data_IF_268239384452
#
_entry.id   IF_268239384452
#
_cell.length_a   1.000
_cell.length_b   1.000
_cell.length_c   1.000
_cell.angle_alpha   90.00
_cell.angle_beta   90.00
_cell.angle_gamma   90.00
#
_symmetry.space_group_name_H-M   'P 1'
#
loop_
_entity.id
_entity.type
_entity.pdbx_description
1 polymer ?
#
# COMPACT_ATOMS: atom_id res chain seq x y z
N UNK A 1 30.91 2.58 -1.62
CA UNK A 1 30.35 3.58 -0.68
C UNK A 1 29.02 3.69 -2.34
N UNK A 2 28.43 4.14 -2.31
CA UNK A 2 26.69 3.40 -1.77
C UNK A 2 25.78 3.28 -2.80
N UNK A 3 25.29 2.48 -3.13
CA UNK A 3 23.67 2.43 -4.74
C UNK A 3 22.82 3.12 -4.20
N UNK A 4 22.46 4.10 -3.76
CA UNK A 4 21.22 4.74 -3.56
C UNK A 4 20.20 4.67 -4.79
N UNK A 5 20.46 3.44 -5.27
CA UNK A 5 18.81 3.12 -6.04
C UNK A 5 17.67 3.13 -4.83
N UNK A 6 17.24 4.61 -4.65
CA UNK A 6 15.69 4.85 -4.30
C UNK A 6 14.91 3.94 -5.39
N UNK A 7 14.70 2.86 -5.42
CA UNK A 7 13.31 1.82 -5.69
C UNK A 7 12.46 2.36 -5.58
N UNK A 8 11.54 3.28 -6.68
CA UNK A 8 11.10 4.23 -6.71
C UNK A 8 9.58 2.66 -7.24
N UNK A 9 9.08 2.17 -6.23
CA UNK A 9 8.17 0.76 -6.22
C UNK A 9 7.22 1.98 -6.73
N UNK A 10 6.66 0.98 -8.05
CA UNK A 10 5.18 1.67 -8.29
C UNK A 10 4.54 1.52 -7.04
N UNK A 11 3.46 1.85 -6.31
CA UNK A 11 2.38 2.35 -5.78
C UNK A 11 1.59 1.95 -6.37
N UNK A 12 0.90 -0.02 -6.29
CA UNK A 12 -0.27 -0.33 -6.68
C UNK A 12 -1.56 0.06 -5.30
N UNK A 13 -2.57 -0.41 -6.62
CA UNK A 13 -3.76 -0.89 -5.45
C UNK A 13 -4.84 -2.17 -6.32
N UNK A 14 -5.03 -2.95 -5.16
CA UNK A 14 -5.72 -3.74 -5.63
C UNK A 14 -7.43 -3.29 -4.44
N UNK A 15 -7.99 -3.65 -5.32
CA UNK A 15 -9.28 -4.31 -4.99
C UNK A 15 -10.20 -5.23 -5.09
N UNK A 16 -10.26 -5.74 -3.73
CA UNK A 16 -11.03 -6.74 -3.58
C UNK A 16 -12.97 -6.85 -4.30
N UNK A 17 -12.74 -7.51 -5.29
CA UNK A 17 -14.93 -8.03 -5.56
C UNK A 17 -15.58 -8.23 -4.37
N UNK A 18 -15.51 -9.04 -3.98
CA UNK A 18 -16.62 -9.41 -2.74
C UNK A 18 -16.39 -8.91 -1.53
N UNK A 19 -15.11 -8.19 -1.00
CA UNK A 19 -15.09 -7.79 -0.43
C UNK A 19 -15.11 -6.24 -0.10
N UNK A 20 -15.41 -5.42 0.87
CA UNK A 20 -15.25 -3.84 0.89
C UNK A 20 -13.44 -3.39 0.94
N UNK A 21 -12.83 -4.49 0.80
CA UNK A 21 -11.40 -3.83 0.88
C UNK A 21 -10.45 -3.41 -0.17
N UNK A 22 -9.80 -2.67 -0.17
CA UNK A 22 -8.52 -2.43 -1.21
C UNK A 22 -6.65 -2.87 -0.12
N UNK A 23 -6.20 -3.14 -1.21
CA UNK A 23 -4.74 -2.87 -0.04
C UNK A 23 -4.02 -2.37 -1.39
N UNK A 24 -3.42 -1.75 -0.76
CA UNK A 24 -2.26 -0.52 -1.13
C UNK A 24 -0.93 -1.39 -1.02
N UNK A 25 -0.18 -1.80 -2.05
CA UNK A 25 1.08 -2.03 -1.88
C UNK A 25 2.23 -1.42 -2.98
N UNK A 26 3.48 -1.85 -2.50
CA UNK A 26 4.64 -1.19 -3.32
C UNK A 26 5.51 -2.58 -3.45
N UNK A 27 5.75 -3.06 -4.94
CA UNK A 27 6.75 -3.94 -5.43
C UNK A 27 8.00 -3.46 -5.62
N UNK A 28 9.07 -3.76 -4.65
CA UNK A 28 10.35 -3.47 -4.91
C UNK A 28 11.28 -4.27 -5.77
N UNK A 29 12.58 -4.37 -6.04
CA UNK A 29 13.19 -5.09 -6.60
C UNK A 29 13.11 -6.18 -5.09
N UNK A 30 13.38 -6.12 -4.37
CA UNK A 30 14.18 -6.93 -3.09
C UNK A 30 12.73 -7.65 -2.74
N UNK A 31 11.64 -6.98 -2.40
CA UNK A 31 10.26 -6.64 -1.62
C UNK A 31 8.64 -6.67 -2.00
N UNK A 32 7.88 -6.94 -1.45
CA UNK A 32 6.60 -6.66 -1.53
C UNK A 32 5.93 -6.01 -0.43
N UNK A 33 5.67 -4.80 -0.23
CA UNK A 33 5.36 -3.98 0.64
C UNK A 33 4.37 -3.48 0.69
N UNK A 34 3.49 -4.52 1.95
CA UNK A 34 1.60 -3.62 2.02
C UNK A 34 1.78 -2.55 2.91
N UNK A 35 1.55 -1.68 2.16
CA UNK A 35 1.34 -0.10 3.03
C UNK A 35 0.15 0.21 3.88
N UNK A 36 -0.59 -0.56 3.21
CA UNK A 36 -2.18 -0.12 4.11
C UNK A 36 -3.52 -1.06 3.03
N UNK A 37 -4.13 -1.53 4.29
CA UNK A 37 -5.56 -1.78 4.03
C UNK A 37 -6.66 -1.26 4.19
N UNK A 38 -7.37 -0.66 3.32
CA UNK A 38 -8.29 -0.03 3.67
C UNK A 38 -9.81 -0.31 3.07
N UNK A 39 -10.50 -0.38 4.26
CA UNK A 39 -12.14 -0.61 4.16
C UNK A 39 -13.05 0.33 3.47
N UNK A 40 -13.73 -0.12 2.80
CA UNK A 40 -14.31 0.85 1.75
C UNK A 40 -15.58 1.71 2.27
N UNK A 41 -16.20 1.35 3.33
CA UNK A 41 -17.25 1.58 4.03
C UNK A 41 -16.21 2.74 5.05
N UNK A 42 -15.30 3.10 5.29
CA UNK A 42 -15.10 4.52 5.90
C UNK A 42 -14.51 5.46 5.49
N UNK A 43 -14.30 6.46 6.18
CA UNK A 43 -14.08 7.59 5.34
C UNK A 43 -12.29 7.63 4.95
N UNK A 44 -11.84 8.11 3.89
CA UNK A 44 -10.90 8.38 3.62
C UNK A 44 -9.80 9.02 4.88
N UNK A 45 -8.91 8.69 5.12
CA UNK A 45 -7.96 9.32 6.42
C UNK A 45 -8.36 8.26 7.44
N UNK A 46 -9.34 7.23 8.03
CA UNK A 46 -9.59 7.08 9.15
C UNK A 46 -8.58 6.41 9.63
N UNK A 47 -7.44 6.01 9.18
CA UNK A 47 -6.03 5.36 9.67
C UNK A 47 -5.23 5.90 9.92
N UNK A 48 -4.86 7.45 9.53
CA UNK A 48 -4.18 8.29 9.74
C UNK A 48 -3.33 8.25 11.16
N UNK A 49 -4.51 7.83 12.61
CA UNK A 49 -4.17 7.84 13.35
C UNK A 49 -3.65 7.15 14.24
N UNK A 50 -3.35 5.71 13.99
CA UNK A 50 -3.04 4.29 13.77
C UNK A 50 -1.61 4.20 14.24
N UNK A 51 -1.35 4.88 15.06
CA UNK A 51 0.44 4.30 15.54
C UNK A 51 0.38 2.59 15.38
#
# INVERSE_FOLDING_TARGET
MEPRCFSTGTRRQYNFRRFPYSIIYQVTVEELRILAVAHHRRRPGYWSGRK
#
